data_IF_947538753593
#
_entry.id   IF_947538753593
#
_cell.length_a   1.000
_cell.length_b   1.000
_cell.length_c   1.000
_cell.angle_alpha   90.00
_cell.angle_beta   90.00
_cell.angle_gamma   90.00
#
_symmetry.space_group_name_H-M   'P 1'
#
loop_
_entity.id
_entity.type
_entity.pdbx_description
1 polymer ?
#
# COMPACT_ATOMS: atom_id res chain seq x y z
N UNK A 1 13.63 -13.94 -11.55
CA UNK A 1 14.07 -12.15 -11.06
C UNK A 1 13.41 -11.58 -10.61
N UNK A 2 13.40 -11.76 -9.17
CA UNK A 2 12.80 -10.77 -8.42
C UNK A 2 13.41 -9.32 -9.20
N UNK A 3 12.14 -8.21 -9.61
CA UNK A 3 12.88 -7.32 -9.80
C UNK A 3 13.44 -6.01 -8.75
N UNK A 4 13.31 -6.36 -7.62
CA UNK A 4 13.12 -5.51 -6.30
C UNK A 4 13.73 -5.74 -5.42
N UNK A 5 15.18 -5.16 -4.81
CA UNK A 5 15.94 -4.99 -4.09
C UNK A 5 14.99 -5.06 -3.03
N UNK A 6 14.66 -5.77 -1.76
CA UNK A 6 13.88 -5.67 -0.34
C UNK A 6 14.95 -4.64 -0.09
N UNK A 7 14.89 -3.10 -0.19
CA UNK A 7 15.61 -2.72 0.73
C UNK A 7 14.77 -2.16 2.12
N UNK A 8 15.01 -2.43 3.36
CA UNK A 8 14.67 -1.98 4.47
C UNK A 8 14.94 -0.60 4.25
N UNK A 9 13.57 -0.18 4.91
CA UNK A 9 13.35 1.32 5.22
C UNK A 9 14.26 1.75 5.84
N UNK A 10 14.87 2.70 5.49
CA UNK A 10 15.91 3.85 6.61
C UNK A 10 14.41 4.23 7.99
N UNK A 11 15.44 4.76 9.21
CA UNK A 11 14.85 5.12 9.81
C UNK A 11 14.19 6.36 9.76
N UNK A 12 14.78 7.41 8.64
CA UNK A 12 14.25 8.63 8.41
C UNK A 12 12.95 8.25 7.61
N UNK A 13 13.08 7.47 6.49
CA UNK A 13 11.87 7.24 5.43
C UNK A 13 10.91 6.72 6.31
N UNK A 14 11.28 5.73 7.19
CA UNK A 14 9.95 5.20 8.59
C UNK A 14 9.03 6.26 9.32
N UNK A 15 9.91 7.42 9.45
CA UNK A 15 9.08 8.30 10.30
C UNK A 15 8.87 9.36 9.54
N UNK A 16 9.03 9.50 8.89
CA UNK A 16 8.78 10.05 7.19
C UNK A 16 7.14 9.62 6.71
N UNK A 17 7.19 8.31 6.60
CA UNK A 17 6.04 7.33 5.82
C UNK A 17 5.34 7.74 6.76
N UNK A 18 5.18 7.50 8.08
CA UNK A 18 4.23 7.02 9.54
C UNK A 18 3.72 8.62 9.36
N UNK A 19 4.73 9.83 9.90
CA UNK A 19 4.37 11.16 9.98
C UNK A 19 2.95 11.74 8.92
N UNK A 20 3.52 11.38 7.68
CA UNK A 20 2.87 11.66 6.40
C UNK A 20 1.57 10.69 6.27
N UNK A 21 1.72 9.52 6.85
CA UNK A 21 -0.14 8.94 6.75
C UNK A 21 -0.92 9.68 7.75
N UNK A 22 -0.17 10.08 9.16
CA UNK A 22 -1.07 10.05 10.00
C UNK A 22 -1.68 11.85 9.68
N UNK A 23 -1.07 12.58 9.03
CA UNK A 23 -1.04 14.03 8.24
C UNK A 23 -2.30 13.64 7.17
N UNK A 24 -2.07 12.89 6.84
CA UNK A 24 -3.15 12.67 5.82
C UNK A 24 -4.71 12.09 5.96
N UNK A 25 -4.65 11.35 7.01
CA UNK A 25 -6.03 11.21 7.89
C UNK A 25 -6.61 12.70 7.56
N UNK A 26 -6.16 13.61 8.41
CA UNK A 26 -6.65 14.56 8.31
C UNK A 26 -7.50 15.40 7.21
N UNK A 27 -7.04 14.94 5.90
CA UNK A 27 -7.88 14.99 4.44
C UNK A 27 -8.85 14.46 4.42
N UNK A 28 -9.10 13.37 5.08
CA UNK A 28 -10.46 12.08 4.94
C UNK A 28 -11.64 12.74 4.56
N UNK A 29 -12.04 12.81 3.75
CA UNK A 29 -14.14 12.84 3.21
C UNK A 29 -14.83 11.43 3.58
N UNK A 30 -15.38 11.16 5.12
CA UNK A 30 -15.95 10.20 5.54
C UNK A 30 -17.28 10.52 6.21
N UNK A 31 -17.89 11.53 5.46
CA UNK A 31 -18.80 11.95 6.36
C UNK A 31 -20.35 10.74 6.63
N UNK A 32 -20.18 9.72 5.73
CA UNK A 32 -21.06 8.61 6.09
C UNK A 32 -20.49 7.75 7.02
N UNK A 33 -19.15 6.99 7.05
CA UNK A 33 -18.92 6.27 8.15
C UNK A 33 -18.23 6.98 9.54
N UNK A 34 -17.80 7.95 9.44
CA UNK A 34 -17.00 9.05 10.59
C UNK A 34 -16.01 7.90 10.84
N UNK A 35 -14.94 7.42 9.74
CA UNK A 35 -13.86 7.03 9.91
C UNK A 35 -13.13 6.61 9.39
N UNK A 36 -11.80 7.53 9.42
CA UNK A 36 -11.16 8.51 9.08
C UNK A 36 -9.21 7.66 8.51
N UNK A 37 -8.83 7.60 7.61
CA UNK A 37 -8.18 6.76 6.99
C UNK A 37 -7.19 7.51 6.25
N UNK A 38 -5.66 7.03 6.47
CA UNK A 38 -4.60 7.98 6.14
C UNK A 38 -3.84 7.19 5.28
N UNK A 39 -3.03 7.31 4.21
CA UNK A 39 -2.21 6.22 4.27
C UNK A 39 -0.89 6.86 3.29
N UNK A 40 0.36 7.21 3.20
CA UNK A 40 1.75 6.98 2.75
C UNK A 40 2.54 6.18 2.17
N UNK A 41 2.59 6.73 0.35
CA UNK A 41 3.22 5.90 0.30
C UNK A 41 5.45 6.39 -0.44
N UNK A 42 6.40 5.31 -0.09
CA UNK A 42 7.35 6.19 -0.77
C UNK A 42 7.47 5.06 -2.04
N UNK A 43 7.95 6.39 -3.30
CA UNK A 43 8.26 5.60 -4.47
C UNK A 43 10.08 5.04 -4.35
N UNK A 44 10.30 4.61 -5.27
CA UNK A 44 11.72 3.63 -5.60
C UNK A 44 13.12 4.37 -5.88
N UNK A 45 12.68 5.82 -6.21
CA UNK A 45 13.57 6.99 -5.75
C UNK A 45 14.26 6.70 -4.15
N UNK A 46 13.62 6.57 -3.19
CA UNK A 46 13.85 5.98 -1.80
C UNK A 46 13.29 7.86 -1.38
N UNK A 47 12.92 8.67 -1.85
CA UNK A 47 12.36 10.20 -1.67
C UNK A 47 11.08 10.95 -1.87
N UNK A 48 10.19 10.14 -3.24
CA UNK A 48 9.19 10.61 -2.91
C UNK A 48 8.22 10.04 -2.32
N UNK A 49 7.43 11.03 -1.26
CA UNK A 49 6.64 10.02 -0.75
C UNK A 49 5.22 10.98 -0.73
N UNK A 50 4.09 10.21 -0.83
CA UNK A 50 2.62 10.01 -1.39
C UNK A 50 1.81 10.25 -0.30
N UNK A 51 0.81 11.19 -0.26
CA UNK A 51 -0.19 10.89 0.61
C UNK A 51 -1.28 10.75 0.00
N UNK A 52 -2.52 9.52 0.69
CA UNK A 52 -3.79 9.61 0.60
C UNK A 52 -4.45 9.41 1.32
N UNK A 53 -5.62 10.14 1.11
CA UNK A 53 -6.75 9.82 2.63
C UNK A 53 -8.19 8.94 1.90
N UNK A 54 -8.88 8.49 2.65
CA UNK A 54 -10.28 7.68 2.59
C UNK A 54 -11.26 8.81 1.36
N UNK A 55 -11.81 8.71 0.97
CA UNK A 55 -13.15 9.62 0.45
C UNK A 55 -14.34 8.39 -0.08
N UNK A 56 -15.40 8.76 0.69
CA UNK A 56 -16.39 8.48 0.71
C UNK A 56 -17.67 8.87 -0.49
N UNK A 57 -18.42 7.96 -1.05
CA UNK A 57 -19.28 8.44 -1.53
C UNK A 57 -21.26 8.21 -1.50
N UNK A 58 -21.96 8.61 -1.89
CA UNK A 58 -23.47 8.39 -1.42
C UNK A 58 -23.83 7.08 -2.13
N UNK A 59 -23.25 6.57 -2.94
CA UNK A 59 -23.24 5.25 -3.77
C UNK A 59 -21.78 4.81 -3.43
N UNK A 60 -21.81 3.84 -1.93
CA UNK A 60 -21.02 3.59 -1.32
C UNK A 60 -19.91 2.57 -2.13
N UNK A 61 -19.90 2.08 -2.86
CA UNK A 61 -19.28 1.49 -3.95
C UNK A 61 -18.28 2.21 -4.44
N UNK A 62 -18.75 3.28 -5.03
CA UNK A 62 -17.99 4.58 -5.37
C UNK A 62 -16.98 4.73 -4.33
N UNK A 63 -16.78 4.11 -3.16
CA UNK A 63 -15.42 4.78 -1.96
C UNK A 63 -14.52 4.75 -2.70
N UNK A 64 -13.06 5.02 -1.88
CA UNK A 64 -11.56 5.59 -2.10
C UNK A 64 -11.21 5.16 -1.65
N UNK A 65 -10.79 3.84 -1.09
CA UNK A 65 -9.43 3.99 0.45
C UNK A 65 -8.26 4.43 0.50
N UNK A 66 -7.76 4.91 1.50
CA UNK A 66 -6.48 5.62 1.81
C UNK A 66 -5.56 5.81 0.42
N UNK A 67 -5.07 4.29 0.95
CA UNK A 67 -4.12 3.66 0.06
C UNK A 67 -4.22 3.70 -1.42
N UNK A 68 -5.73 3.34 -1.78
CA UNK A 68 -5.72 3.88 -3.31
C UNK A 68 -5.80 4.79 -4.04
N UNK A 69 -6.22 5.85 -3.19
CA UNK A 69 -6.26 7.40 -3.11
C UNK A 69 -4.86 7.78 -3.42
N UNK A 70 -3.93 7.03 -2.69
CA UNK A 70 -2.10 7.28 -2.98
C UNK A 70 -2.11 7.00 -3.92
N UNK A 71 -2.30 5.59 -4.20
CA UNK A 71 -1.39 5.01 -5.84
C UNK A 71 -2.28 5.62 -7.09
N UNK A 72 -3.43 6.01 -6.83
CA UNK A 72 -4.09 6.63 -8.12
C UNK A 72 -3.45 8.14 -8.63
N UNK A 73 -2.92 8.70 -7.39
CA UNK A 73 -2.06 9.91 -7.26
C UNK A 73 -0.75 9.95 -7.74
N UNK A 74 -0.17 8.96 -7.18
CA UNK A 74 1.60 8.74 -7.68
C UNK A 74 1.45 8.07 -8.84
N UNK A 75 0.17 7.23 -9.28
CA UNK A 75 0.66 6.74 -10.76
C UNK A 75 0.78 7.68 -11.75
N UNK A 76 -0.84 8.78 -11.85
CA UNK A 76 -0.93 9.72 -12.50
C UNK A 76 -0.40 10.64 -12.56
N UNK A 77 0.78 11.23 -11.75
CA UNK A 77 2.03 11.98 -11.30
C UNK A 77 3.44 11.26 -12.10
N UNK A 78 3.74 9.48 -12.40
CA UNK A 78 4.88 9.26 -13.04
C UNK A 78 5.39 8.74 -11.93
N UNK A 79 4.82 8.45 -10.78
CA UNK A 79 5.83 7.33 -10.15
C UNK A 79 4.80 6.08 -9.91
N UNK A 80 5.70 5.07 -10.34
CA UNK A 80 4.59 3.36 -10.58
C UNK A 80 5.29 2.66 -10.17
N UNK A 81 5.99 2.57 -9.06
CA UNK A 81 7.11 1.64 -8.37
C UNK A 81 7.12 2.25 -6.91
N UNK A 82 6.72 1.61 -6.06
CA UNK A 82 6.86 1.91 -4.59
C UNK A 82 7.32 0.98 -3.79
N UNK A 83 8.04 1.07 -2.80
CA UNK A 83 8.78 0.90 -1.85
C UNK A 83 8.90 0.92 0.05
N UNK A 84 7.58 1.28 -0.02
CA UNK A 84 7.34 1.80 1.74
C UNK A 84 5.95 1.88 1.47
N UNK A 85 5.05 1.70 2.54
CA UNK A 85 3.80 1.93 2.79
C UNK A 85 3.68 2.10 4.60
N UNK A 86 2.98 3.54 4.33
CA UNK A 86 2.14 3.40 6.16
C UNK A 86 0.92 3.62 5.92
N UNK A 87 0.00 3.32 7.28
CA UNK A 87 -1.27 3.60 7.00
C UNK A 87 -2.13 3.22 8.42
N UNK A 88 -2.93 4.44 8.76
CA UNK A 88 -3.61 4.89 10.04
C UNK A 88 -4.52 5.18 9.78
N UNK A 89 -5.65 4.91 11.31
CA UNK A 89 -7.07 5.47 10.84
C UNK A 89 -7.13 6.15 12.32
N UNK A 90 -8.75 6.48 12.62
CA UNK A 90 -8.85 6.91 13.99
C UNK A 90 -8.67 6.25 15.21
N UNK A 91 -8.51 4.94 15.37
CA UNK A 91 -8.37 3.68 16.16
C UNK A 91 -7.18 3.38 16.47
N UNK A 92 -6.42 3.46 17.96
CA UNK A 92 -5.34 2.90 18.65
C UNK A 92 -4.83 1.34 18.50
N UNK A 93 -5.53 0.65 17.43
CA UNK A 93 -5.62 -0.31 17.14
C UNK A 93 -5.17 -0.93 15.33
N UNK A 94 -4.33 -1.59 14.87
CA UNK A 94 -4.09 -1.83 13.53
C UNK A 94 -5.17 -1.45 12.53
N UNK A 95 -5.07 -0.75 11.81
CA UNK A 95 -6.07 -1.14 10.35
C UNK A 95 -4.92 -1.65 8.92
N UNK A 96 -5.71 -2.78 8.84
CA UNK A 96 -4.51 -3.59 7.85
C UNK A 96 -5.64 -2.81 6.46
N UNK A 97 -4.85 -2.47 5.25
CA UNK A 97 -5.62 -2.88 4.28
C UNK A 97 -6.28 -3.39 3.41
N UNK A 98 -7.41 -3.00 3.44
CA UNK A 98 -8.84 -4.32 2.48
C UNK A 98 -8.29 -4.83 1.57
N UNK A 99 -8.97 -6.23 1.12
CA UNK A 99 -8.83 -6.85 -0.26
C UNK A 99 -8.86 -6.38 -1.39
N UNK A 100 -9.32 -5.28 -2.26
CA UNK A 100 -9.35 -4.20 -2.68
C UNK A 100 -7.63 -3.75 -3.20
N UNK A 101 -7.19 -2.69 -1.84
CA UNK A 101 -6.24 -2.16 -1.63
C UNK A 101 -5.07 -2.83 -2.02
N UNK A 102 -5.46 -4.24 -0.95
CA UNK A 102 -4.23 -5.19 -1.09
C UNK A 102 -3.85 -5.59 -2.63
N UNK A 103 -5.21 -5.86 -3.55
CA UNK A 103 -4.91 -6.15 -4.90
C UNK A 103 -4.19 -4.96 -5.81
N UNK A 104 -4.64 -3.89 -5.38
CA UNK A 104 -3.95 -2.58 -6.21
C UNK A 104 -2.59 -2.43 -5.78
N UNK A 105 -2.51 -2.35 -4.44
CA UNK A 105 -0.84 -2.37 -4.53
C UNK A 105 0.13 -3.49 -4.58
N UNK A 106 -0.21 -4.79 -4.88
CA UNK A 106 0.08 -5.93 -5.98
C UNK A 106 0.42 -5.38 -7.53
N UNK A 107 -0.18 -4.57 -7.66
CA UNK A 107 0.21 -4.24 -9.30
C UNK A 107 1.13 -3.32 -9.20
N UNK A 108 1.82 -2.61 -8.39
CA UNK A 108 2.85 -1.41 -8.00
C UNK A 108 3.56 -1.70 -7.34
N UNK A 109 3.81 -3.05 -6.67
CA UNK A 109 4.98 -2.94 -5.25
C UNK A 109 5.60 -4.20 -5.34
N UNK A 110 6.40 -4.38 -5.01
CA UNK A 110 7.05 -5.91 -4.46
C UNK A 110 6.52 -6.80 -3.61
N UNK A 111 6.24 -7.80 -3.37
CA UNK A 111 5.99 -8.69 -2.35
C UNK A 111 6.81 -8.08 -0.81
N UNK A 112 7.74 -7.95 -1.31
CA UNK A 112 9.22 -7.74 0.34
C UNK A 112 9.06 -6.23 0.36
N UNK A 113 7.95 -5.40 -0.35
CA UNK A 113 7.86 -3.90 0.47
C UNK A 113 6.98 -4.02 1.71
N UNK A 114 8.22 -3.14 3.12
CA UNK A 114 7.50 -3.08 4.06
C UNK A 114 6.50 -1.90 4.07
N UNK A 115 5.12 -2.45 5.20
CA UNK A 115 3.77 -1.83 5.66
C UNK A 115 3.64 -1.81 7.02
N UNK A 116 3.25 -0.68 7.05
CA UNK A 116 3.42 0.02 8.22
C UNK A 116 2.16 0.16 9.39
N UNK A 117 1.71 -0.63 9.67
CA UNK A 117 0.07 -0.26 10.31
C UNK A 117 0.21 0.62 11.53
N UNK A 118 -0.21 1.89 11.43
CA UNK A 118 0.12 2.54 12.69
C UNK A 118 -1.16 3.54 13.21
N UNK A 119 -0.92 2.71 14.74
CA UNK A 119 -2.12 3.36 15.65
C UNK A 119 -2.23 4.74 16.07
N UNK A 120 -3.63 5.38 15.89
CA UNK A 120 -3.58 6.29 15.94
C UNK A 120 -3.31 7.43 16.99
N UNK A 121 -2.45 6.32 18.72
CA UNK A 121 -2.17 6.98 19.56
C UNK A 121 -0.40 7.02 19.17
N UNK A 122 -0.07 6.69 18.05
CA UNK A 122 1.56 6.29 17.91
C UNK A 122 2.18 8.00 18.00
N UNK A 123 3.30 7.57 19.08
CA UNK A 123 4.03 8.48 19.27
C UNK A 123 5.72 8.01 18.93
N UNK A 124 6.80 8.97 18.12
CA UNK A 124 7.43 8.73 17.81
C UNK A 124 8.52 7.95 19.14
N UNK A 125 9.25 7.37 19.22
CA UNK A 125 10.61 6.43 20.70
C UNK A 125 9.65 6.03 21.12
N UNK A 126 8.48 5.91 21.37
CA UNK A 126 7.71 5.29 22.72
C UNK A 126 7.28 4.24 21.88
N UNK A 127 6.18 4.27 21.01
CA UNK A 127 5.66 3.21 20.31
C UNK A 127 6.09 2.20 19.75
N UNK A 128 5.58 1.11 20.86
CA UNK A 128 6.43 -0.24 20.26
C UNK A 128 5.99 -1.34 18.88
N UNK A 129 7.20 -1.33 18.28
CA UNK A 129 6.92 -1.92 16.99
C UNK A 129 6.87 -3.64 17.05
N UNK A 130 5.92 -3.92 16.58
CA UNK A 130 6.21 -6.00 16.43
C UNK A 130 5.64 -5.98 14.91
N UNK A 131 6.05 -7.39 14.81
CA UNK A 131 5.86 -7.79 13.20
C UNK A 131 4.69 -8.58 13.69
N UNK A 132 3.92 -8.56 12.54
CA UNK A 132 2.58 -8.93 12.27
C UNK A 132 2.37 -10.48 12.83
N UNK A 133 3.40 -11.58 12.73
CA UNK A 133 3.29 -12.73 13.06
C UNK A 133 3.29 -12.60 14.62
N UNK A 134 3.38 -11.32 15.34
CA UNK A 134 2.85 -11.22 16.73
C UNK A 134 1.67 -10.73 17.36
N UNK A 135 1.50 -10.29 15.92
CA UNK A 135 -0.07 -9.58 15.88
C UNK A 135 -1.66 -10.24 15.93
N UNK A 136 -1.92 -10.73 17.27
CA UNK A 136 -3.71 -10.89 17.30
C UNK A 136 -4.58 -9.99 16.81
N UNK A 137 -5.81 -10.42 16.73
CA UNK A 137 -6.87 -9.91 16.26
C UNK A 137 -7.36 -9.41 17.42
N UNK A 138 -7.42 -7.51 17.54
CA UNK A 138 -7.23 -7.02 18.54
C UNK A 138 -6.01 -7.14 19.79
N UNK A 139 -4.89 -6.67 18.94
CA UNK A 139 -3.75 -6.83 19.63
C UNK A 139 -3.63 -5.68 20.03
N UNK A 140 -2.76 -5.41 20.99
CA UNK A 140 -2.82 -4.26 22.28
C UNK A 140 -2.84 -3.09 21.57
N UNK A 141 -4.01 -2.35 22.03
CA UNK A 141 -3.46 -0.71 21.58
C UNK A 141 -2.63 -0.39 21.98
N UNK A 142 -2.44 0.94 21.23
CA UNK A 142 -0.58 1.62 21.08
C UNK A 142 0.43 0.85 20.41
N UNK A 143 0.28 -0.66 19.48
CA UNK A 143 0.72 -1.00 19.15
C UNK A 143 1.51 -0.61 17.92
N UNK A 144 2.88 -0.45 16.87
CA UNK A 144 2.71 -0.01 15.04
C UNK A 144 3.21 -1.63 15.25
N UNK A 145 2.61 -2.17 13.77
CA UNK A 145 2.69 -3.41 13.33
C UNK A 145 3.59 -3.16 11.95
N UNK A 146 4.35 -3.87 11.83
CA UNK A 146 5.39 -4.08 10.69
C UNK A 146 4.88 -5.02 9.91
N UNK A 147 4.74 -5.35 8.54
CA UNK A 147 5.16 -6.23 7.70
C UNK A 147 5.14 -6.12 6.70
N UNK A 148 4.65 -6.87 5.89
CA UNK A 148 4.93 -7.24 4.46
C UNK A 148 4.17 -7.07 3.50
N UNK A 149 3.70 -6.61 1.87
CA UNK A 149 2.77 -6.95 0.77
C UNK A 149 2.18 -8.53 0.84
N UNK A 150 3.85 -9.19 0.59
CA UNK A 150 3.45 -10.87 0.83
C UNK A 150 2.84 -11.63 2.00
N UNK A 151 3.04 -11.01 3.32
CA UNK A 151 2.20 -11.41 4.12
C UNK A 151 0.66 -10.94 3.84
N UNK A 152 0.53 -9.55 3.73
CA UNK A 152 -0.63 -9.53 4.19
C UNK A 152 -1.81 -9.83 2.46
N UNK A 153 -0.84 -10.29 1.72
CA UNK A 153 -1.43 -10.73 0.44
C UNK A 153 -1.13 -12.39 -0.06
N UNK A 154 -0.83 -13.50 0.98
CA UNK A 154 -0.10 -15.01 -0.09
C UNK A 154 -0.83 -15.16 -1.16
N UNK A 155 0.18 -15.63 -1.35
CA UNK A 155 0.04 -16.50 -3.19
C UNK A 155 -1.60 -15.50 -4.24
N UNK A 156 -0.73 -14.27 -3.84
CA UNK A 156 -1.58 -13.28 -4.96
C UNK A 156 -1.64 -13.56 -6.09
N UNK A 157 -2.81 -13.11 -6.60
CA UNK A 157 -3.00 -13.05 -8.37
C UNK A 157 -1.69 -11.85 -8.69
N UNK A 158 -0.90 -11.82 -9.86
CA UNK A 158 -0.55 -11.17 -10.28
C UNK A 158 -0.56 -11.27 -11.66
N UNK A 159 0.07 -10.13 -12.32
CA UNK A 159 0.53 -10.40 -13.99
C UNK A 159 1.03 -11.38 -14.74
N UNK A 160 1.84 -11.99 -13.61
CA UNK A 160 2.72 -13.45 -14.15
C UNK A 160 1.55 -13.99 -14.34
N UNK A 161 0.26 -14.43 -13.72
CA UNK A 161 -0.96 -15.38 -13.73
C UNK A 161 -1.41 -15.28 -15.28
N UNK A 162 -1.52 -14.03 -15.59
CA UNK A 162 -2.41 -13.95 -16.89
C UNK A 162 -1.34 -14.08 -18.09
N UNK A 163 0.00 -14.47 -18.17
CA UNK A 163 0.70 -14.73 -19.10
C UNK A 163 0.79 -16.11 -18.75
N UNK A 164 0.08 -17.49 -18.00
CA UNK A 164 -0.04 -18.76 -17.55
C UNK A 164 -0.88 -18.76 -18.63
N UNK A 165 0.33 -20.00 -19.78
CA UNK A 165 -0.86 -21.31 -20.62
C UNK A 165 -2.21 -21.23 -20.35
N UNK A 166 -2.92 -21.14 -20.96
CA UNK A 166 -4.28 -22.37 -20.66
C UNK A 166 -5.04 -23.32 -21.53
N UNK A 167 -5.22 -24.17 -20.60
CA UNK A 167 -5.62 -25.83 -21.66
C UNK A 167 -6.40 -25.10 -22.43
N UNK A 168 -6.11 -25.85 -23.80
CA UNK A 168 -6.44 -25.70 -24.89
C UNK A 168 -6.93 -24.37 -25.16
N UNK A 169 -6.01 -23.64 -25.12
CA UNK A 169 -5.73 -22.20 -26.02
C UNK A 169 -4.35 -22.56 -26.74
N UNK A 170 -4.71 -22.44 -28.33
CA UNK A 170 -3.15 -22.83 -28.79
C UNK A 170 -2.50 -21.01 -28.89
N UNK A 171 -2.93 -20.66 -28.11
CA UNK A 171 -2.29 -19.10 -28.50
C UNK A 171 -1.23 -19.07 -27.38
N UNK A 172 -0.15 -17.98 -27.98
CA UNK A 172 0.82 -17.51 -26.89
C UNK A 172 0.47 -16.29 -26.48
N UNK A 173 0.41 -16.12 -25.23
CA UNK A 173 0.09 -15.13 -24.40
C UNK A 173 1.02 -14.21 -24.11
N UNK A 174 1.36 -13.31 -25.24
CA UNK A 174 2.03 -11.86 -24.64
C UNK A 174 2.56 -11.43 -23.24
N UNK A 175 3.42 -11.56 -22.45
CA UNK A 175 3.82 -11.02 -20.96
C UNK A 175 3.30 -9.38 -21.05
N UNK A 176 2.75 -9.06 -19.49
CA UNK A 176 2.35 -7.83 -19.30
C UNK A 176 3.70 -6.70 -19.49
N UNK A 177 4.56 -7.43 -19.08
CA UNK A 177 5.91 -6.60 -19.13
C UNK A 177 6.51 -6.24 -20.28
N UNK A 178 6.03 -6.77 -21.41
CA UNK A 178 6.65 -6.24 -22.51
C UNK A 178 5.75 -5.19 -23.21
N UNK A 179 4.31 -5.13 -22.47
CA UNK A 179 3.38 -3.62 -22.99
C UNK A 179 3.58 -2.60 -22.71
N UNK A 180 4.54 -2.38 -21.37
CA UNK A 180 4.79 -0.96 -21.08
C UNK A 180 6.05 -0.22 -21.58
N UNK A 181 6.70 -1.46 -22.45
CA UNK A 181 8.11 -0.56 -23.36
C UNK A 181 7.67 0.21 -24.58
N UNK A 182 6.63 -0.06 -24.68
CA UNK A 182 5.94 0.93 -25.86
C UNK A 182 5.20 2.13 -25.50
N UNK A 183 4.93 2.46 -24.32
CA UNK A 183 4.62 3.63 -23.79
C UNK A 183 5.59 4.75 -23.72
N UNK A 184 6.90 4.71 -23.58
CA UNK A 184 8.37 5.10 -23.66
C UNK A 184 8.95 5.98 -24.86
N UNK A 185 8.33 5.12 -26.11
CA UNK A 185 8.77 5.81 -27.54
C UNK A 185 7.96 6.54 -27.88
N UNK A 186 7.08 6.92 -27.57
CA UNK A 186 6.27 7.74 -27.80
C UNK A 186 5.96 9.12 -27.35
N UNK A 187 7.10 9.81 -27.00
CA UNK A 187 7.07 11.35 -26.31
C UNK A 187 8.26 11.99 -26.89
#
# INVERSE_FOLDING_TARGET
MAPYPALPLTDSQRKTLISQALAARDGSYSPYSNFRVGACLLGDDGETFIKGANVECASYGGAICAERTAIVKGVSEGVRKFVGLAVTSDVNGMVSPCGICRQVLREFCPLEMPVLLVPASYVEGKTRTIAAAEAEHGSPEDTLVATTMGELLPLSFGPEDLAKPRPGSGANVVPASERDRDATAAA
#
